data_IF_563412167753
#
_entry.id   IF_563412167753
#
_cell.length_a   1.000
_cell.length_b   1.000
_cell.length_c   1.000
_cell.angle_alpha   90.00
_cell.angle_beta   90.00
_cell.angle_gamma   90.00
#
_symmetry.space_group_name_H-M   'P 1'
#
loop_
_entity.id
_entity.type
_entity.pdbx_description
1 polymer ?
#
# COMPACT_ATOMS: atom_id res chain seq x y z
N UNK A 1 -36.43 -1.38 2.59
CA UNK A 1 -36.78 0.46 2.01
C UNK A 1 -35.56 1.35 2.39
N UNK A 2 -35.00 1.43 1.56
CA UNK A 2 -33.57 2.65 2.00
C UNK A 2 -34.37 3.94 2.23
N UNK A 3 -33.55 4.47 3.24
CA UNK A 3 -34.56 5.95 3.62
C UNK A 3 -32.74 6.63 2.69
N UNK A 4 -34.12 7.01 1.40
CA UNK A 4 -33.66 8.61 1.07
C UNK A 4 -33.18 9.70 1.71
N UNK A 5 -31.47 9.97 2.00
CA UNK A 5 -30.81 10.60 2.76
C UNK A 5 -31.29 12.20 1.82
N UNK A 6 -32.23 13.11 2.80
CA UNK A 6 -32.24 14.41 1.18
C UNK A 6 -31.37 15.20 1.83
N UNK A 7 -30.26 15.41 2.03
CA UNK A 7 -28.72 15.95 1.85
C UNK A 7 -28.26 15.92 0.48
N UNK A 8 -27.49 16.93 0.20
CA UNK A 8 -26.28 16.81 -0.72
C UNK A 8 -25.55 16.00 -0.67
N UNK A 9 -24.74 15.32 -1.38
CA UNK A 9 -23.88 13.97 -1.24
C UNK A 9 -22.28 14.63 -0.47
N UNK A 10 -22.19 14.46 0.52
CA UNK A 10 -21.20 14.51 1.61
C UNK A 10 -20.02 14.34 0.39
N UNK A 11 -19.38 15.40 0.16
CA UNK A 11 -18.33 14.87 -1.09
C UNK A 11 -16.93 14.39 -0.31
N UNK A 12 -16.72 14.90 1.21
CA UNK A 12 -15.79 14.71 1.75
C UNK A 12 -16.01 13.45 2.45
N UNK A 13 -17.19 13.16 2.69
CA UNK A 13 -17.24 11.56 3.12
C UNK A 13 -16.99 10.07 1.58
N UNK A 14 -17.27 10.73 0.63
CA UNK A 14 -16.44 10.19 -0.12
C UNK A 14 -15.68 10.23 -1.14
N UNK A 15 -14.67 11.32 -0.49
CA UNK A 15 -13.07 11.75 -0.62
C UNK A 15 -12.90 10.83 0.10
N UNK A 16 -13.29 10.60 1.66
CA UNK A 16 -12.49 9.85 2.27
C UNK A 16 -13.15 8.44 2.36
N UNK A 17 -13.70 8.11 1.82
CA UNK A 17 -13.65 6.49 0.98
C UNK A 17 -12.92 5.78 -0.02
N UNK A 18 -12.98 6.70 -0.99
CA UNK A 18 -11.85 6.87 -2.02
C UNK A 18 -10.17 6.73 -1.46
N UNK A 19 -10.18 7.37 -0.69
CA UNK A 19 -8.33 7.69 -0.42
C UNK A 19 -8.49 6.44 0.42
N UNK A 20 -9.25 6.31 1.33
CA UNK A 20 -9.54 4.71 1.90
C UNK A 20 -8.80 3.06 1.08
N UNK A 21 -9.46 3.61 -0.16
CA UNK A 21 -9.48 2.01 -0.75
C UNK A 21 -7.99 2.46 -1.53
N UNK A 22 -7.78 3.61 -1.84
CA UNK A 22 -6.12 4.28 -2.13
C UNK A 22 -4.90 3.46 -1.10
N UNK A 23 -5.45 4.53 0.14
CA UNK A 23 -4.08 4.44 0.74
C UNK A 23 -4.57 3.79 2.24
N UNK A 24 -4.85 2.52 2.29
CA UNK A 24 -5.32 2.16 3.37
C UNK A 24 -4.63 2.48 5.02
N UNK A 25 -3.75 2.35 4.41
CA UNK A 25 -2.45 2.69 5.62
C UNK A 25 -2.84 4.09 6.63
N UNK A 26 -3.09 4.93 5.83
CA UNK A 26 -3.59 6.18 6.15
C UNK A 26 -4.92 6.72 6.85
N UNK A 27 -5.55 5.35 7.35
CA UNK A 27 -6.56 5.38 7.63
C UNK A 27 -6.34 5.32 9.64
N UNK A 28 -6.68 6.15 9.83
CA UNK A 28 -6.60 6.42 11.66
C UNK A 28 -8.39 6.71 12.00
N UNK A 29 -8.30 6.33 13.66
CA UNK A 29 -9.67 6.67 14.07
C UNK A 29 -9.16 7.61 14.87
N UNK A 30 -9.90 8.94 14.78
CA UNK A 30 -10.47 10.26 15.98
C UNK A 30 -11.40 9.64 16.68
N UNK A 31 -11.50 9.93 18.28
CA UNK A 31 -12.74 10.47 19.06
C UNK A 31 -12.96 11.78 18.63
N UNK A 32 -14.42 11.83 18.39
CA UNK A 32 -15.05 13.34 18.06
C UNK A 32 -16.09 13.48 19.42
N UNK A 33 -16.27 14.60 19.80
CA UNK A 33 -16.49 15.55 20.83
C UNK A 33 -17.79 14.24 21.27
N UNK A 34 -18.70 13.69 20.65
CA UNK A 34 -19.42 13.21 21.20
C UNK A 34 -19.57 11.68 21.78
N UNK A 35 -17.56 11.54 21.57
CA UNK A 35 -17.22 9.61 22.11
C UNK A 35 -17.26 8.77 20.97
N UNK A 36 -17.72 9.11 19.71
CA UNK A 36 -17.86 8.43 18.71
C UNK A 36 -16.55 7.88 18.47
N UNK A 37 -16.01 6.87 17.51
CA UNK A 37 -15.11 6.76 17.04
C UNK A 37 -15.07 7.21 15.55
N UNK A 38 -14.73 7.99 14.71
CA UNK A 38 -14.81 8.34 13.46
C UNK A 38 -13.35 7.71 12.50
N UNK A 39 -13.72 7.67 11.59
CA UNK A 39 -12.65 6.87 10.70
C UNK A 39 -12.21 8.32 10.11
N UNK A 40 -10.98 8.96 10.09
CA UNK A 40 -10.21 10.20 9.62
C UNK A 40 -9.22 9.80 8.55
N UNK A 41 -8.47 10.81 7.95
CA UNK A 41 -7.19 10.26 7.50
C UNK A 41 -5.53 11.01 8.08
N UNK A 42 -5.22 10.27 8.08
CA UNK A 42 -3.90 10.70 8.95
C UNK A 42 -3.06 11.31 7.51
N UNK A 43 -3.03 12.94 8.00
CA UNK A 43 -2.60 13.63 6.22
C UNK A 43 -1.33 13.14 6.36
N UNK A 44 -0.70 13.43 7.60
CA UNK A 44 0.74 13.12 7.66
C UNK A 44 1.54 12.30 7.34
N UNK A 45 0.82 10.65 7.30
CA UNK A 45 0.99 9.71 7.15
C UNK A 45 0.83 9.54 5.47
N UNK A 46 -0.37 10.21 5.05
CA UNK A 46 -0.66 10.73 3.19
C UNK A 46 0.04 11.02 2.49
N UNK A 47 0.80 12.43 3.82
CA UNK A 47 1.80 13.17 2.83
C UNK A 47 3.28 12.19 2.69
N UNK A 48 3.07 11.28 3.82
CA UNK A 48 4.67 10.40 3.62
C UNK A 48 4.89 9.67 2.33
N UNK A 49 3.30 8.89 2.16
CA UNK A 49 2.91 7.90 0.99
C UNK A 49 3.11 8.39 -0.31
N UNK A 50 2.74 9.58 -0.31
CA UNK A 50 2.84 10.28 -1.49
C UNK A 50 4.46 11.38 -1.72
N UNK A 51 4.83 10.95 -0.87
CA UNK A 51 5.96 12.29 -0.52
C UNK A 51 7.83 11.33 -0.61
N UNK A 52 8.23 11.75 -1.75
CA UNK A 52 9.72 10.54 -2.42
C UNK A 52 10.60 11.26 -0.89
N UNK A 53 10.11 11.85 -0.30
CA UNK A 53 11.16 12.19 0.82
C UNK A 53 11.03 12.21 2.53
N UNK A 54 11.44 12.17 3.63
CA UNK A 54 10.87 11.44 5.15
C UNK A 54 10.54 13.27 5.08
N UNK A 55 9.27 13.33 6.03
CA UNK A 55 8.22 14.42 6.51
C UNK A 55 8.32 14.01 7.84
N UNK A 56 9.22 15.22 8.58
CA UNK A 56 8.77 15.27 10.13
C UNK A 56 7.08 15.67 10.61
N UNK A 57 6.57 15.12 11.67
CA UNK A 57 5.60 15.32 11.51
C UNK A 57 5.02 14.71 13.21
N UNK A 58 4.19 15.75 14.04
CA UNK A 58 3.86 15.34 15.53
C UNK A 58 3.46 13.86 15.92
N UNK A 59 4.38 13.21 17.06
CA UNK A 59 4.17 11.97 17.04
C UNK A 59 3.42 11.71 18.44
N UNK A 60 1.83 11.78 18.06
CA UNK A 60 0.81 11.52 19.66
C UNK A 60 0.08 10.87 18.89
N UNK A 61 0.29 9.82 18.24
CA UNK A 61 -0.45 8.31 18.20
C UNK A 61 -0.26 7.04 18.68
N UNK A 62 -1.29 5.83 18.88
CA UNK A 62 -0.70 4.52 19.25
C UNK A 62 0.10 3.95 17.90
N UNK A 63 1.06 3.65 17.41
CA UNK A 63 1.76 3.10 16.44
C UNK A 63 2.99 2.31 16.85
N UNK A 64 3.40 1.34 16.40
CA UNK A 64 4.45 0.62 16.32
C UNK A 64 5.41 1.32 15.76
N UNK A 65 6.29 2.01 16.01
CA UNK A 65 7.40 2.62 15.95
C UNK A 65 8.57 1.80 15.90
N UNK A 66 9.79 2.28 14.70
CA UNK A 66 11.03 1.28 15.13
C UNK A 66 12.25 2.45 14.05
N UNK A 67 13.09 2.43 14.30
CA UNK A 67 14.34 3.27 13.55
C UNK A 67 14.49 2.53 12.17
N UNK A 68 14.83 3.09 11.03
CA UNK A 68 13.68 2.92 9.95
C UNK A 68 12.87 2.43 9.31
N UNK A 69 11.46 2.68 9.90
CA UNK A 69 10.60 2.46 9.70
C UNK A 69 10.16 2.92 8.50
N UNK A 70 10.71 4.14 8.41
CA UNK A 70 10.20 5.33 7.24
C UNK A 70 11.01 5.32 5.79
N UNK A 71 12.23 4.84 6.36
CA UNK A 71 12.85 4.32 5.06
C UNK A 71 12.67 2.99 4.33
N UNK A 72 12.13 2.38 5.20
CA UNK A 72 11.85 1.13 4.64
C UNK A 72 9.90 1.67 3.98
N UNK A 73 9.24 2.10 4.12
CA UNK A 73 8.13 2.31 3.38
C UNK A 73 8.21 3.28 2.14
N UNK A 74 9.51 4.43 2.24
CA UNK A 74 10.36 4.59 1.12
C UNK A 74 10.37 3.61 0.06
N UNK A 75 11.16 2.96 0.67
CA UNK A 75 11.96 1.74 -0.05
C UNK A 75 11.31 0.40 -0.83
N UNK A 76 9.47 0.48 -0.03
CA UNK A 76 8.85 -0.56 -1.07
C UNK A 76 8.27 0.26 -1.84
N UNK A 77 7.76 1.56 -1.95
CA UNK A 77 7.03 2.35 -2.57
C UNK A 77 8.05 2.91 -3.90
N UNK A 78 9.14 2.91 -3.75
CA UNK A 78 10.12 3.25 -4.85
C UNK A 78 9.96 2.12 -6.11
N UNK A 79 9.91 3.00 -7.72
CA UNK A 79 9.61 2.58 -8.54
C UNK A 79 10.66 1.80 -9.06
N UNK A 80 10.67 0.54 -9.68
CA UNK A 80 11.53 -0.44 -9.87
C UNK A 80 12.15 -0.26 -11.37
N UNK A 81 13.30 -0.23 -11.79
CA UNK A 81 13.92 0.03 -13.54
C UNK A 81 14.62 -0.90 -13.70
N UNK A 82 14.63 -2.61 -13.38
CA UNK A 82 14.78 -3.60 -13.35
C UNK A 82 14.05 -4.49 -14.52
N UNK A 83 14.74 -5.22 -15.17
CA UNK A 83 13.85 -6.41 -15.93
C UNK A 83 14.29 -7.89 -15.89
N UNK A 84 12.89 -8.52 -15.87
CA UNK A 84 13.53 -10.35 -15.54
C UNK A 84 14.36 -10.66 -17.44
N UNK A 85 14.61 -11.29 -16.78
CA UNK A 85 16.21 -12.10 -17.91
C UNK A 85 15.61 -13.06 -17.89
N UNK A 86 15.29 -14.10 -19.08
CA UNK A 86 14.96 -15.39 -19.65
C UNK A 86 16.01 -16.03 -19.64
N UNK A 87 16.71 -17.47 -18.54
CA UNK A 87 17.72 -17.85 -18.48
C UNK A 87 17.39 -19.84 -19.27
N UNK A 88 17.20 -19.83 -20.71
CA UNK A 88 17.05 -20.99 -20.92
C UNK A 88 18.35 -22.18 -20.56
N UNK A 89 19.23 -21.87 -20.65
CA UNK A 89 20.07 -22.41 -20.01
C UNK A 89 19.98 -23.15 -18.77
N UNK A 90 19.59 -22.94 -17.99
CA UNK A 90 19.56 -23.35 -16.87
C UNK A 90 17.92 -23.48 -16.32
N UNK A 91 17.10 -23.35 -17.30
CA UNK A 91 15.89 -24.22 -17.06
C UNK A 91 15.96 -25.16 -17.50
N UNK A 92 14.71 -26.42 -16.74
CA UNK A 92 14.17 -27.30 -16.84
C UNK A 92 12.69 -27.04 -17.60
N UNK A 93 12.24 -27.55 -18.92
CA UNK A 93 11.43 -27.62 -19.69
C UNK A 93 10.89 -25.69 -19.83
N UNK A 94 11.22 -25.35 -20.30
CA UNK A 94 11.03 -23.54 -20.31
C UNK A 94 9.97 -23.35 -21.00
N UNK A 95 9.52 -24.62 -21.66
CA UNK A 95 8.58 -23.79 -22.82
C UNK A 95 7.34 -24.58 -22.39
N UNK A 96 7.28 -25.49 -21.07
CA UNK A 96 6.19 -26.72 -20.65
C UNK A 96 5.61 -26.24 -19.24
N UNK A 97 6.94 -25.95 -19.05
CA UNK A 97 6.74 -25.69 -17.07
C UNK A 97 5.94 -24.46 -16.65
N UNK A 98 5.07 -24.42 -15.60
CA UNK A 98 4.49 -23.95 -14.39
C UNK A 98 5.08 -23.28 -13.76
N UNK A 99 6.31 -23.68 -13.23
CA UNK A 99 7.28 -23.16 -12.21
C UNK A 99 8.24 -22.12 -12.59
N UNK A 100 8.51 -21.16 -11.56
CA UNK A 100 8.80 -19.90 -12.09
C UNK A 100 9.93 -20.36 -10.86
N UNK A 101 11.69 -20.14 -11.17
CA UNK A 101 12.37 -19.77 -10.37
C UNK A 101 13.30 -18.51 -10.51
N UNK A 102 13.29 -17.29 -9.83
CA UNK A 102 14.10 -16.22 -10.10
C UNK A 102 15.19 -16.25 -8.86
N UNK A 103 16.35 -15.63 -9.18
CA UNK A 103 17.36 -15.22 -9.20
C UNK A 103 17.16 -13.64 -8.74
N UNK A 104 17.79 -13.49 -7.37
CA UNK A 104 17.80 -12.01 -7.31
C UNK A 104 17.58 -11.38 -5.97
N UNK A 105 17.56 -10.13 -5.37
CA UNK A 105 16.81 -9.60 -4.27
C UNK A 105 15.23 -10.18 -4.54
N UNK A 106 14.77 -10.33 -3.06
CA UNK A 106 13.34 -10.53 -3.21
C UNK A 106 12.49 -9.26 -2.86
N UNK A 107 13.18 -8.24 -2.52
CA UNK A 107 11.72 -7.10 -3.05
C UNK A 107 12.04 -6.76 -4.66
N UNK A 108 13.06 -6.64 -5.15
CA UNK A 108 13.01 -6.78 -6.44
C UNK A 108 12.05 -7.29 -6.88
N UNK A 109 12.38 -8.81 -6.81
CA UNK A 109 11.75 -9.83 -7.59
C UNK A 109 9.92 -9.68 -7.17
N UNK A 110 9.62 -9.11 -6.06
CA UNK A 110 8.35 -8.91 -5.74
C UNK A 110 7.31 -7.81 -6.20
N UNK A 111 8.40 -6.98 -6.66
CA UNK A 111 7.78 -5.71 -7.59
C UNK A 111 8.00 -5.72 -8.65
N UNK A 112 8.22 -6.72 -9.51
CA UNK A 112 8.30 -7.19 -11.08
C UNK A 112 7.26 -7.90 -10.97
N UNK A 113 6.44 -8.62 -10.00
CA UNK A 113 5.76 -9.63 -9.84
C UNK A 113 4.18 -8.87 -9.71
N UNK A 114 4.64 -7.54 -8.76
CA UNK A 114 3.02 -6.85 -8.08
C UNK A 114 2.35 -6.42 -9.49
N UNK A 115 2.94 -6.05 -10.57
CA UNK A 115 1.53 -5.41 -11.97
C UNK A 115 0.59 -6.84 -12.17
N UNK A 116 1.50 -8.13 -12.71
CA UNK A 116 1.08 -9.08 -13.46
C UNK A 116 0.51 -9.91 -12.52
N UNK A 117 0.94 -10.49 -11.22
CA UNK A 117 0.09 -11.10 -10.31
C UNK A 117 -0.44 -10.86 -8.84
N UNK A 118 -0.69 -9.82 -9.03
CA UNK A 118 -1.60 -8.72 -8.05
C UNK A 118 -2.85 -9.71 -7.53
N UNK A 119 -2.99 -9.84 -6.30
CA UNK A 119 -4.61 -10.84 -5.88
C UNK A 119 -4.01 -12.31 -6.81
N UNK A 120 -3.32 -12.47 -7.39
CA UNK A 120 -3.20 -14.16 -7.96
C UNK A 120 -2.81 -15.21 -7.08
N UNK A 121 -2.12 -14.90 -6.06
CA UNK A 121 -1.18 -15.92 -4.69
C UNK A 121 -1.95 -16.16 -4.01
N UNK A 122 -2.18 -17.35 -3.95
CA UNK A 122 -2.79 -18.42 -2.56
C UNK A 122 -1.94 -18.57 -1.71
N UNK A 123 -1.07 -18.58 -1.62
CA UNK A 123 -0.40 -18.52 -0.40
C UNK A 123 0.87 -18.08 -0.40
N UNK A 124 1.52 -17.37 0.51
CA UNK A 124 3.05 -16.95 0.30
C UNK A 124 3.94 -17.81 2.15
#
# INVERSE_FOLDING_TARGET
>A
MEKLKLHSSDLTQDNITKLAKLFPNCMTESRAEDGTLKRAIDFDQLRQELSTAIIEGPQERYQLNWPGKREALLTANAPIAKTLRPCREESVDFDTTQNLFIEGDNLDALKLLQETYLNKVKMI
#
